data_IF_998573746605
#
_entry.id   IF_998573746605
#
_cell.length_a   1.000
_cell.length_b   1.000
_cell.length_c   1.000
_cell.angle_alpha   90.00
_cell.angle_beta   90.00
_cell.angle_gamma   90.00
#
_symmetry.space_group_name_H-M   'P 1'
#
loop_
_entity.id
_entity.type
_entity.pdbx_description
1 polymer ?
#
# COMPACT_ATOMS: atom_id res chain seq x y z
N UNK A 1 24.80 63.89 16.76
CA UNK A 1 23.87 62.97 16.42
C UNK A 1 24.23 61.88 15.74
N UNK A 2 23.89 60.85 16.19
CA UNK A 2 24.01 59.54 15.98
C UNK A 2 23.15 59.23 15.08
N UNK A 3 22.89 58.49 13.70
CA UNK A 3 21.94 58.41 13.14
C UNK A 3 21.71 56.61 12.92
N UNK A 4 21.13 56.46 14.04
CA UNK A 4 20.83 54.98 14.11
C UNK A 4 20.37 53.93 12.80
N UNK A 5 21.06 53.32 12.44
CA UNK A 5 20.39 52.14 11.55
C UNK A 5 19.40 51.13 12.01
N UNK A 6 18.49 51.41 11.45
CA UNK A 6 17.11 50.20 11.76
C UNK A 6 17.95 48.91 10.80
N UNK A 7 17.83 47.65 11.68
CA UNK A 7 17.50 46.56 11.27
C UNK A 7 16.89 45.97 11.07
N UNK A 8 16.11 45.61 9.86
CA UNK A 8 14.53 44.27 9.92
C UNK A 8 14.97 43.07 10.16
N UNK A 9 14.97 42.84 11.42
CA UNK A 9 15.11 40.94 11.51
C UNK A 9 13.89 40.77 10.72
N UNK A 10 14.04 39.80 9.30
CA UNK A 10 12.86 39.08 9.26
C UNK A 10 13.13 37.69 9.55
N UNK A 11 12.54 37.45 10.72
CA UNK A 11 11.82 36.16 11.27
C UNK A 11 11.59 35.17 10.27
N UNK A 12 12.44 34.14 9.52
CA UNK A 12 11.57 32.95 9.31
C UNK A 12 10.91 31.97 10.16
N UNK A 13 9.63 32.08 10.30
CA UNK A 13 9.20 31.36 10.95
C UNK A 13 9.45 29.90 9.74
N UNK A 14 10.07 28.90 10.72
CA UNK A 14 9.89 27.63 10.53
C UNK A 14 8.99 27.15 10.44
N UNK A 15 7.87 26.92 9.66
CA UNK A 15 6.70 25.94 9.59
C UNK A 15 7.05 24.50 9.85
N UNK A 16 7.04 23.76 11.29
CA UNK A 16 7.17 22.42 11.28
C UNK A 16 6.09 21.36 10.50
N UNK A 17 7.20 21.04 8.97
CA UNK A 17 6.37 20.17 8.19
C UNK A 17 6.43 18.81 9.24
N UNK A 18 5.26 18.48 9.90
CA UNK A 18 4.75 17.36 10.13
C UNK A 18 5.11 16.16 9.23
N UNK A 19 6.40 15.89 9.59
CA UNK A 19 7.00 14.61 8.59
C UNK A 19 5.99 13.19 9.27
N UNK A 20 4.87 13.21 8.16
CA UNK A 20 4.10 11.45 8.44
C UNK A 20 5.04 10.85 8.21
N UNK A 21 5.84 9.83 9.06
CA UNK A 21 7.06 8.53 8.96
C UNK A 21 5.95 7.49 8.67
N UNK A 22 6.30 7.18 7.43
CA UNK A 22 5.74 5.31 7.33
C UNK A 22 6.86 4.56 7.61
N UNK A 23 6.75 3.05 8.65
CA UNK A 23 7.44 2.03 8.75
C UNK A 23 8.15 1.29 7.14
N UNK A 24 8.82 1.32 6.48
CA UNK A 24 9.27 1.38 5.33
C UNK A 24 10.20 0.37 5.66
N UNK A 25 9.85 -1.29 4.80
CA UNK A 25 10.89 -2.60 5.03
C UNK A 25 11.78 -2.81 3.84
N UNK A 26 13.16 -2.61 3.37
CA UNK A 26 13.97 -3.01 2.69
C UNK A 26 13.91 -4.48 2.56
N UNK A 27 13.23 -4.73 0.94
CA UNK A 27 12.77 -6.27 0.27
C UNK A 27 14.28 -6.59 -0.13
N UNK A 28 15.08 -7.69 -0.02
CA UNK A 28 16.06 -8.32 -0.91
C UNK A 28 15.69 -8.32 -2.06
N UNK A 29 16.53 -7.80 -3.47
CA UNK A 29 16.43 -8.64 -4.69
C UNK A 29 16.18 -10.37 -4.77
N UNK A 30 15.91 -10.70 -5.62
CA UNK A 30 15.67 -12.35 -5.90
C UNK A 30 14.84 -12.75 -7.05
N UNK A 31 14.36 -13.89 -6.64
CA UNK A 31 13.56 -14.41 -8.10
C UNK A 31 12.22 -15.18 -7.66
N UNK A 32 11.34 -15.14 -8.19
CA UNK A 32 9.59 -15.45 -8.23
C UNK A 32 9.52 -16.66 -9.23
N UNK A 33 8.52 -17.62 -8.86
CA UNK A 33 8.06 -18.38 -9.95
C UNK A 33 6.52 -18.00 -9.98
N UNK A 34 5.85 -17.38 -10.85
CA UNK A 34 4.84 -16.88 -10.72
C UNK A 34 3.63 -18.11 -10.83
N UNK A 35 2.91 -18.02 -9.63
CA UNK A 35 1.68 -19.15 -9.58
C UNK A 35 0.88 -19.11 -10.43
N UNK A 36 0.31 -18.32 -11.03
CA UNK A 36 -1.04 -17.88 -12.06
C UNK A 36 -0.48 -18.28 -13.31
N UNK A 37 0.47 -18.83 -13.53
CA UNK A 37 1.20 -19.44 -15.00
C UNK A 37 0.51 -21.14 -14.73
N UNK A 38 -0.22 -21.27 -14.70
CA UNK A 38 -0.76 -22.75 -15.33
C UNK A 38 -0.12 -23.42 -16.62
N UNK A 39 0.10 -24.06 -16.92
CA UNK A 39 -0.51 -24.30 -18.19
C UNK A 39 -1.12 -25.18 -18.67
N UNK A 40 -2.40 -24.00 -19.55
CA UNK A 40 -3.37 -24.48 -19.87
C UNK A 40 -3.59 -26.00 -21.15
N UNK A 41 -2.92 -26.90 -20.85
CA UNK A 41 -3.01 -28.42 -21.36
C UNK A 41 -2.14 -29.22 -20.80
N UNK A 42 -3.26 -30.27 -20.41
CA UNK A 42 -2.79 -31.53 -19.91
C UNK A 42 -2.77 -32.36 -20.62
N UNK A 43 -3.29 -32.32 -21.65
CA UNK A 43 -3.96 -32.53 -23.38
C UNK A 43 -2.84 -32.48 -24.45
N UNK A 44 -1.86 -33.54 -24.58
CA UNK A 44 -1.00 -32.95 -25.82
C UNK A 44 0.31 -32.66 -25.18
N UNK A 45 1.21 -33.30 -24.96
CA UNK A 45 3.14 -33.21 -24.93
C UNK A 45 3.54 -31.18 -24.92
N UNK A 46 2.87 -30.62 -24.46
CA UNK A 46 4.14 -29.27 -24.19
C UNK A 46 3.35 -28.51 -22.73
N UNK A 47 4.22 -28.82 -21.94
CA UNK A 47 4.37 -28.56 -20.93
C UNK A 47 5.21 -27.03 -21.01
N UNK A 48 4.30 -25.86 -20.72
CA UNK A 48 4.85 -24.51 -21.01
C UNK A 48 5.49 -24.55 -19.94
N UNK A 49 7.20 -24.55 -20.27
CA UNK A 49 7.54 -24.04 -18.52
C UNK A 49 7.50 -22.90 -18.07
N UNK A 50 7.17 -22.82 -16.65
CA UNK A 50 7.32 -21.34 -16.16
C UNK A 50 8.66 -21.27 -16.05
N UNK A 51 8.84 -19.82 -16.42
CA UNK A 51 10.34 -19.35 -16.38
C UNK A 51 10.32 -18.28 -14.88
N UNK A 52 11.12 -18.55 -14.08
CA UNK A 52 10.85 -17.03 -13.05
C UNK A 52 11.69 -16.35 -13.11
N UNK A 53 10.81 -15.06 -12.87
CA UNK A 53 11.29 -13.88 -13.18
C UNK A 53 12.28 -12.95 -11.98
N UNK A 54 13.22 -12.34 -12.71
CA UNK A 54 13.93 -11.62 -11.44
C UNK A 54 13.12 -10.51 -10.71
N UNK A 55 13.22 -10.04 -9.70
CA UNK A 55 12.80 -8.73 -9.07
C UNK A 55 13.99 -8.05 -8.03
N UNK A 56 14.25 -6.93 -7.88
CA UNK A 56 15.30 -5.67 -7.55
C UNK A 56 14.59 -5.53 -6.40
N UNK A 57 15.89 -5.37 -5.68
CA UNK A 57 15.68 -4.41 -3.93
C UNK A 57 14.67 -3.47 -4.61
N UNK A 58 13.66 -3.08 -3.26
CA UNK A 58 12.73 -2.20 -2.98
C UNK A 58 12.25 -2.01 -1.98
N UNK A 59 11.77 -0.79 -1.03
CA UNK A 59 11.13 -0.48 -0.32
C UNK A 59 9.39 -0.89 0.10
N UNK A 60 8.90 -1.43 0.71
CA UNK A 60 7.67 -1.54 0.95
C UNK A 60 7.29 -1.25 2.20
N UNK A 61 5.94 -0.13 2.68
CA UNK A 61 5.29 -0.29 3.68
C UNK A 61 5.15 -1.57 4.48
N UNK A 62 5.58 -1.75 5.61
CA UNK A 62 5.41 -3.09 6.02
C UNK A 62 3.69 -3.21 6.91
N UNK A 63 2.86 -2.12 7.38
CA UNK A 63 1.52 -2.65 7.20
C UNK A 63 0.42 -1.36 6.11
N UNK A 64 -0.70 -1.71 5.84
CA UNK A 64 -1.33 -1.09 4.92
C UNK A 64 -1.34 0.20 5.49
N UNK A 65 -2.46 1.14 4.45
CA UNK A 65 -2.00 2.97 5.00
C UNK A 65 -3.54 2.67 5.77
N UNK A 66 -3.41 3.30 7.09
CA UNK A 66 -4.40 3.39 7.81
C UNK A 66 -5.61 4.44 7.75
N UNK A 67 -6.12 4.78 8.17
CA UNK A 67 -7.53 6.10 8.26
C UNK A 67 -6.62 6.74 8.86
N UNK A 68 -6.33 7.11 9.75
CA UNK A 68 -5.24 8.12 10.02
C UNK A 68 -4.56 8.53 8.99
N UNK A 69 -3.20 7.84 8.81
CA UNK A 69 -2.66 8.37 7.46
C UNK A 69 -3.26 9.11 6.43
N UNK A 70 -4.33 8.31 5.99
CA UNK A 70 -4.96 8.62 4.91
C UNK A 70 -5.81 10.32 5.24
N UNK A 71 -6.29 10.48 6.42
CA UNK A 71 -6.63 11.51 6.98
C UNK A 71 -5.96 12.70 6.89
N UNK A 72 -4.51 12.59 7.49
CA UNK A 72 -3.57 13.71 6.75
C UNK A 72 -3.61 13.77 5.43
N UNK A 73 -3.11 12.77 4.39
CA UNK A 73 -3.57 13.46 2.80
C UNK A 73 -4.57 14.13 2.73
N UNK A 74 -6.51 13.55 3.25
CA UNK A 74 -7.08 14.27 2.66
C UNK A 74 -7.23 16.08 3.26
N UNK A 75 -6.36 16.35 4.40
CA UNK A 75 -6.44 17.57 5.38
C UNK A 75 -5.20 18.18 3.91
N UNK A 76 -4.30 17.54 3.74
CA UNK A 76 -2.94 18.47 2.82
C UNK A 76 -3.75 18.57 1.05
N UNK A 77 -4.73 17.59 0.83
CA UNK A 77 -4.89 17.38 -0.48
C UNK A 77 -6.64 17.46 -0.89
N UNK A 78 -7.55 18.46 -0.33
CA UNK A 78 -9.04 18.70 -0.37
C UNK A 78 -9.73 18.06 -1.53
N UNK A 79 -8.96 18.06 -2.99
CA UNK A 79 -9.54 17.48 -3.92
C UNK A 79 -9.97 15.53 -4.21
N UNK A 80 -8.88 15.33 -3.15
CA UNK A 80 -9.33 13.68 -2.83
C UNK A 80 -10.20 13.94 -1.82
N UNK A 81 -11.27 14.68 -1.43
CA UNK A 81 -12.62 14.19 -0.35
C UNK A 81 -13.10 13.66 -1.08
N UNK A 82 -14.29 13.15 -0.54
CA UNK A 82 -15.45 12.29 -0.50
C UNK A 82 -16.26 13.23 -1.75
N UNK A 83 -16.34 15.12 -0.98
CA UNK A 83 -17.50 15.40 -1.46
C UNK A 83 -16.92 16.44 -2.89
N UNK A 84 -15.42 16.31 -3.02
CA UNK A 84 -14.54 17.16 -4.04
C UNK A 84 -14.23 16.29 -5.42
N UNK A 85 -14.00 15.11 -5.11
CA UNK A 85 -13.19 14.01 -5.52
C UNK A 85 -14.53 13.79 -7.42
N UNK A 86 -13.52 14.07 -8.70
CA UNK A 86 -14.38 14.08 -9.41
C UNK A 86 -14.45 12.54 -10.23
N UNK A 87 -15.86 12.15 -10.67
CA UNK A 87 -16.26 10.59 -10.49
C UNK A 87 -15.81 9.92 -11.94
N UNK A 88 -14.24 10.49 -12.34
CA UNK A 88 -13.84 9.76 -12.93
C UNK A 88 -12.75 9.08 -12.08
N UNK A 89 -12.70 9.39 -11.02
CA UNK A 89 -11.34 9.39 -10.49
C UNK A 89 -12.04 8.02 -9.20
N UNK A 90 -12.99 8.09 -8.75
CA UNK A 90 -13.69 7.33 -8.03
C UNK A 90 -15.31 7.17 -8.05
N UNK A 91 -15.61 6.00 -7.73
CA UNK A 91 -17.39 5.90 -7.90
C UNK A 91 -17.81 5.91 -6.66
N UNK A 92 -19.17 5.82 -6.94
CA UNK A 92 -20.07 6.65 -5.43
C UNK A 92 -19.84 5.76 -4.17
N UNK A 93 -19.12 4.60 -3.86
CA UNK A 93 -18.46 3.85 -2.55
C UNK A 93 -17.09 4.91 -1.92
N UNK A 94 -16.59 5.27 -2.65
CA UNK A 94 -15.48 5.97 -2.05
C UNK A 94 -15.67 6.80 -1.02
N UNK A 95 -14.66 6.55 0.12
CA UNK A 95 -14.94 6.84 1.40
C UNK A 95 -16.26 6.37 2.02
N UNK A 96 -16.75 5.75 1.52
CA UNK A 96 -18.88 5.59 1.72
C UNK A 96 -18.85 5.56 3.49
N UNK A 97 -17.89 4.62 4.15
CA UNK A 97 -17.56 4.35 5.75
C UNK A 97 -16.37 4.94 5.93
N UNK A 98 -15.72 5.79 5.91
CA UNK A 98 -14.48 6.28 6.56
C UNK A 98 -15.09 6.75 7.99
N UNK A 99 -15.68 7.39 8.26
CA UNK A 99 -16.35 7.96 9.54
C UNK A 99 -16.69 7.00 10.71
N UNK A 100 -16.98 5.84 10.41
CA UNK A 100 -17.14 4.60 10.75
C UNK A 100 -16.29 3.84 11.10
N UNK A 101 -15.26 3.93 10.59
CA UNK A 101 -13.96 3.09 11.04
C UNK A 101 -13.21 3.65 12.08
N UNK A 102 -12.24 2.32 12.54
CA UNK A 102 -11.12 2.83 13.80
C UNK A 102 -9.76 3.64 13.26
N UNK A 103 -9.10 4.69 13.45
CA UNK A 103 -8.60 5.70 12.98
C UNK A 103 -7.22 4.43 13.07
N UNK A 104 -6.64 3.32 13.42
CA UNK A 104 -5.52 2.51 12.84
C UNK A 104 -6.20 1.28 11.94
N UNK A 105 -7.44 1.76 11.50
CA UNK A 105 -7.88 -0.13 10.56
C UNK A 105 -6.90 0.90 9.34
N UNK A 106 -7.46 -0.11 8.36
CA UNK A 106 -6.27 0.24 6.97
C UNK A 106 -7.87 0.65 6.48
N UNK A 107 -7.40 1.97 5.26
CA UNK A 107 -8.13 2.50 4.93
C UNK A 107 -8.75 1.64 3.71
N UNK A 108 -9.99 1.49 3.38
CA UNK A 108 -10.81 0.50 2.37
C UNK A 108 -12.00 1.83 1.58
N UNK A 109 -12.45 1.23 0.38
CA UNK A 109 -13.28 2.04 -0.41
C UNK A 109 -12.61 3.05 -1.09
N UNK A 110 -11.11 2.72 -1.54
CA UNK A 110 -10.02 3.85 -2.10
C UNK A 110 -10.32 3.31 -3.50
N UNK A 111 -10.44 4.20 -4.49
CA UNK A 111 -10.18 3.83 -5.91
C UNK A 111 -8.73 3.87 -6.02
N UNK A 112 -8.03 3.24 -7.47
CA UNK A 112 -6.91 2.96 -7.36
C UNK A 112 -6.04 4.22 -7.53
N UNK A 113 -6.65 5.28 -8.57
CA UNK A 113 -6.23 6.43 -8.66
C UNK A 113 -5.74 7.54 -7.02
N UNK A 114 -7.09 7.37 -6.21
CA UNK A 114 -6.71 8.10 -5.12
C UNK A 114 -5.41 7.75 -4.06
N UNK A 115 -5.64 5.92 -4.48
CA UNK A 115 -4.29 5.33 -3.66
C UNK A 115 -2.68 5.40 -4.59
N UNK A 116 -2.84 5.82 -5.98
CA UNK A 116 -1.90 6.25 -6.96
C UNK A 116 -1.35 8.06 -6.22
N UNK A 117 -2.37 8.69 -5.98
CA UNK A 117 -2.04 10.18 -5.13
C UNK A 117 -1.44 9.84 -4.03
N UNK A 118 -1.61 9.52 -3.45
CA UNK A 118 -1.19 9.07 -1.92
C UNK A 118 -0.19 8.81 -2.02
N UNK A 119 0.33 7.59 -2.74
CA UNK A 119 2.09 7.25 -2.94
C UNK A 119 2.75 8.63 -3.44
N UNK A 120 2.16 9.30 -4.51
CA UNK A 120 2.73 10.55 -5.11
C UNK A 120 2.79 11.40 -4.09
N UNK A 121 2.00 11.55 -3.40
CA UNK A 121 2.05 12.71 -2.46
C UNK A 121 3.22 12.69 -1.34
N UNK A 122 3.61 11.64 -0.97
CA UNK A 122 4.90 11.35 -0.24
C UNK A 122 5.82 10.49 -1.05
N UNK A 123 6.06 10.85 -2.28
CA UNK A 123 7.32 10.42 -2.87
C UNK A 123 7.18 9.14 -2.95
N UNK A 124 6.40 8.32 -2.75
CA UNK A 124 6.16 6.69 -3.03
C UNK A 124 5.91 6.43 -4.01
N UNK A 125 5.59 5.06 -4.22
CA UNK A 125 4.53 4.66 -5.17
C UNK A 125 3.79 3.42 -5.25
N UNK A 126 3.19 3.02 -5.58
CA UNK A 126 2.33 1.21 -5.80
C UNK A 126 3.43 0.72 -6.51
N UNK A 127 3.06 -0.50 -5.45
CA UNK A 127 4.08 -1.57 -5.76
C UNK A 127 3.92 -2.09 -7.15
N UNK A 128 4.70 -2.99 -7.99
CA UNK A 128 4.51 -3.36 -9.18
C UNK A 128 4.04 -4.95 -9.27
N UNK A 129 3.20 -5.47 -9.64
CA UNK A 129 2.53 -6.92 -9.71
C UNK A 129 3.48 -7.95 -8.91
N UNK A 130 4.94 -7.82 -9.95
CA UNK A 130 6.11 -8.76 -9.29
C UNK A 130 6.43 -8.41 -8.33
N UNK A 131 6.21 -7.51 -7.69
CA UNK A 131 6.85 -6.97 -5.88
C UNK A 131 5.98 -7.25 -5.08
N UNK A 132 4.55 -6.76 -5.72
CA UNK A 132 3.75 -7.57 -4.51
C UNK A 132 3.76 -9.03 -4.42
N UNK A 133 4.01 -9.62 -5.23
CA UNK A 133 3.81 -11.27 -5.55
C UNK A 133 5.20 -11.59 -4.52
N UNK A 134 5.89 -11.36 -4.88
CA UNK A 134 8.05 -11.59 -4.51
C UNK A 134 7.64 -11.67 -2.67
N UNK A 135 6.92 -10.15 -2.42
CA UNK A 135 6.56 -9.52 -1.04
C UNK A 135 5.44 -10.84 -0.35
N UNK A 136 3.88 -11.43 -1.10
CA UNK A 136 3.44 -12.07 -0.91
C UNK A 136 4.17 -13.38 -0.26
N UNK A 137 4.66 -14.38 -0.95
CA UNK A 137 5.30 -15.29 -1.43
C UNK A 137 6.44 -15.83 -0.23
N UNK A 138 6.57 -14.83 0.57
CA UNK A 138 7.47 -15.18 1.89
C UNK A 138 6.59 -15.54 3.24
N UNK A 139 7.85 -16.27 3.82
CA UNK A 139 7.32 -16.87 5.32
C UNK A 139 7.79 -16.19 6.22
N UNK A 140 7.76 -16.43 7.54
CA UNK A 140 8.02 -15.97 8.89
C UNK A 140 10.05 -16.01 8.52
N UNK A 141 9.89 -17.84 7.64
CA UNK A 141 11.33 -18.15 7.80
C UNK A 141 11.62 -18.45 6.42
N UNK A 142 11.22 -18.42 4.97
CA UNK A 142 11.43 -18.21 3.70
C UNK A 142 10.91 -17.72 2.60
N UNK A 143 11.72 -17.08 2.17
CA UNK A 143 11.67 -15.91 0.66
C UNK A 143 10.34 -16.44 -0.35
N UNK A 144 10.44 -17.55 -0.25
CA UNK A 144 9.02 -18.14 -1.43
C UNK A 144 8.80 -19.33 -0.50
N UNK A 145 7.27 -19.34 0.45
CA UNK A 145 6.51 -20.28 0.71
C UNK A 145 5.50 -20.51 0.18
N UNK A 146 5.72 -20.52 -1.06
CA UNK A 146 4.45 -21.18 -2.14
C UNK A 146 4.07 -22.66 -2.34
N UNK A 147 5.06 -22.92 -1.69
CA UNK A 147 5.03 -24.74 -2.01
C UNK A 147 4.91 -25.29 -0.66
N UNK A 148 4.74 -24.76 0.50
CA UNK A 148 4.41 -25.27 1.85
C UNK A 148 3.56 -25.17 1.67
N UNK A 149 2.96 -26.61 2.60
CA UNK A 149 1.43 -26.73 2.51
C UNK A 149 0.71 -26.14 3.56
N UNK A 150 1.79 -26.20 4.92
CA UNK A 150 0.98 -25.52 6.11
C UNK A 150 0.93 -23.60 5.82
N UNK A 151 2.20 -23.32 5.12
CA UNK A 151 1.40 -21.87 4.59
C UNK A 151 0.44 -21.81 4.17
N UNK A 152 0.39 -22.23 3.00
CA UNK A 152 -0.93 -22.21 2.17
C UNK A 152 -2.30 -22.41 2.36
N UNK A 153 -1.98 -23.32 3.56
CA UNK A 153 -3.25 -23.99 4.34
C UNK A 153 -4.14 -22.83 5.45
N UNK A 154 -2.88 -22.30 5.97
CA UNK A 154 -3.16 -21.11 7.25
C UNK A 154 -3.76 -19.51 5.82
N UNK A 155 -3.37 -19.57 5.30
CA UNK A 155 -4.06 -18.56 3.97
C UNK A 155 -5.58 -18.93 3.86
N UNK A 156 -5.42 -20.51 3.07
CA UNK A 156 -7.11 -20.85 3.01
C UNK A 156 -7.62 -20.75 3.91
N UNK A 157 -6.98 -21.38 4.96
CA UNK A 157 -8.23 -21.23 6.82
C UNK A 157 -8.74 -19.36 6.81
N UNK A 158 -7.27 -18.51 7.07
CA UNK A 158 -8.02 -17.22 6.81
C UNK A 158 -9.25 -16.84 5.86
N UNK A 159 -9.46 -17.14 4.49
CA UNK A 159 -10.10 -16.88 3.83
C UNK A 159 -11.47 -17.87 3.97
N UNK A 160 -11.74 -19.29 4.53
CA UNK A 160 -12.37 -20.02 4.68
C UNK A 160 -13.03 -19.90 6.03
N UNK A 161 -12.63 -18.82 6.64
CA UNK A 161 -13.52 -18.53 8.35
C UNK A 161 -14.29 -17.57 8.01
N UNK A 162 -15.58 -17.79 7.69
CA UNK A 162 -17.12 -17.11 7.85
C UNK A 162 -16.53 -16.36 9.23
N UNK A 163 -17.17 -15.41 9.18
CA UNK A 163 -17.63 -14.40 9.99
C UNK A 163 -18.46 -14.48 10.58
N UNK A 164 -18.11 -15.24 12.02
CA UNK A 164 -18.32 -15.65 13.16
C UNK A 164 -19.71 -14.70 13.52
N UNK A 165 -20.60 -15.02 14.21
CA UNK A 165 -21.83 -13.97 15.16
C UNK A 165 -21.56 -13.42 16.21
N UNK A 166 -20.28 -13.16 16.52
CA UNK A 166 -19.88 -12.88 17.97
C UNK A 166 -19.26 -11.24 17.70
N UNK A 167 -19.71 -10.61 17.23
CA UNK A 167 -19.42 -8.72 16.51
C UNK A 167 -20.49 -8.23 16.97
N UNK A 168 -21.16 -8.37 18.18
CA UNK A 168 -22.59 -7.31 17.71
C UNK A 168 -22.08 -6.02 18.98
#
# INVERSE_FOLDING_TARGET
MQKGAIVTVILIALVPCLVHSFEMQTIPSGTLTPFWVVPKSTVGKNKTKVSPYKVGSFKMMKYAVTKKDYLVFLNENPDWKKENIAGIYADSSYLRSFDNKPTKSPITEVSWFAARAFCENYGMRLPLLKEWEYAAAASETKKDANKEETFLRRILDWYGETKGKDMK
#
